data_IF_966075473793
#
_entry.id   IF_966075473793
#
_cell.length_a   1.000
_cell.length_b   1.000
_cell.length_c   1.000
_cell.angle_alpha   90.00
_cell.angle_beta   90.00
_cell.angle_gamma   90.00
#
_symmetry.space_group_name_H-M   'P 1'
#
loop_
_entity.id
_entity.type
_entity.pdbx_description
1 polymer ?
#
# COMPACT_ATOMS: atom_id res chain seq x y z
N UNK A 1 -0.88 10.29 -2.46
CA UNK A 1 -0.55 8.81 -3.09
C UNK A 1 -1.33 7.57 -2.35
N UNK A 2 -0.97 6.47 -2.59
CA UNK A 2 -2.15 5.42 -2.16
C UNK A 2 -2.54 5.91 -0.76
N UNK A 3 -3.69 5.42 -0.79
CA UNK A 3 -4.12 5.51 0.55
C UNK A 3 -4.76 3.67 0.83
N UNK A 4 -4.85 3.99 2.31
CA UNK A 4 -4.30 2.24 2.79
C UNK A 4 -5.65 1.90 4.37
N UNK A 5 -5.68 0.76 4.39
CA UNK A 5 -6.89 1.00 6.04
C UNK A 5 -7.11 -0.42 5.78
N UNK A 6 -7.85 -1.07 6.85
CA UNK A 6 -8.47 -2.22 6.84
C UNK A 6 -9.12 -2.83 5.50
N UNK A 7 -9.99 -2.22 4.81
CA UNK A 7 -10.72 -2.49 3.89
C UNK A 7 -10.17 -1.71 2.40
N UNK A 8 -9.10 -1.90 2.30
CA UNK A 8 -8.72 -1.21 1.20
C UNK A 8 -8.29 -2.20 -0.13
N UNK A 9 -8.01 -1.87 -1.00
CA UNK A 9 -7.41 -2.77 -2.68
C UNK A 9 -6.04 -3.06 -2.47
N UNK A 10 -5.08 -2.00 -1.92
CA UNK A 10 -3.79 -2.11 -1.94
C UNK A 10 -3.39 -2.77 -0.90
N UNK A 11 -3.08 -2.42 -0.09
CA UNK A 11 -2.71 -3.68 1.27
C UNK A 11 -2.83 -5.07 1.24
N UNK A 12 -4.40 -4.73 1.58
CA UNK A 12 -5.49 -6.66 1.74
C UNK A 12 -5.02 -6.74 0.22
N UNK A 13 -5.17 -7.02 -1.03
CA UNK A 13 -4.93 -7.34 -2.02
C UNK A 13 -3.19 -7.84 -2.00
N UNK A 14 -2.61 -7.54 -1.69
CA UNK A 14 -1.27 -7.99 -2.01
C UNK A 14 -1.16 -8.88 -0.58
N UNK A 15 -1.66 -8.84 0.66
CA UNK A 15 -1.48 -10.10 1.98
C UNK A 15 -1.94 -11.39 1.13
N UNK A 16 -3.34 -10.99 0.43
CA UNK A 16 -4.29 -11.88 -0.50
C UNK A 16 -3.31 -12.61 -1.14
N UNK A 17 -2.61 -12.31 -2.02
CA UNK A 17 -1.68 -12.89 -2.91
C UNK A 17 -0.51 -13.50 -2.12
N UNK A 18 0.05 -12.94 -1.89
CA UNK A 18 1.41 -13.21 -1.19
C UNK A 18 0.94 -14.40 0.28
N UNK A 19 -0.35 -14.54 0.60
CA UNK A 19 -0.51 -15.78 1.80
C UNK A 19 -1.07 -16.81 1.09
N UNK A 20 -1.08 -16.38 -0.80
CA UNK A 20 -1.85 -18.21 -1.16
C UNK A 20 -0.52 -18.26 -2.34
N UNK A 21 -0.01 -17.58 -3.04
CA UNK A 21 1.19 -17.69 -3.92
C UNK A 21 2.88 -17.37 -3.27
N UNK A 22 3.27 -19.35 -4.04
CA UNK A 22 4.38 -19.62 -3.03
C UNK A 22 5.67 -18.45 -3.63
N UNK A 23 5.57 -17.63 -4.85
CA UNK A 23 5.80 -16.43 -5.76
C UNK A 23 5.60 -15.29 -5.71
N UNK A 24 5.68 -14.12 -5.84
CA UNK A 24 5.48 -13.00 -6.45
C UNK A 24 6.08 -12.29 -7.50
N UNK A 25 5.85 -11.93 -9.06
CA UNK A 25 5.87 -11.29 -10.21
C UNK A 25 5.94 -10.03 -9.45
N UNK A 26 7.74 -9.17 -9.48
CA UNK A 26 8.14 -7.93 -9.18
C UNK A 26 8.04 -6.76 -10.59
N UNK A 27 6.98 -6.57 -10.53
CA UNK A 27 7.20 -5.55 -11.87
C UNK A 27 8.30 -4.12 -11.72
N UNK A 28 8.70 -4.21 -12.54
CA UNK A 28 10.15 -2.89 -12.59
C UNK A 28 10.54 -3.20 -11.52
N UNK A 29 11.12 -4.40 -11.11
CA UNK A 29 11.88 -4.57 -10.13
C UNK A 29 11.47 -4.20 -8.84
N UNK A 30 10.50 -4.11 -8.69
CA UNK A 30 9.38 -3.15 -7.27
C UNK A 30 10.35 -1.75 -6.94
N UNK A 31 10.94 -1.25 -7.87
CA UNK A 31 11.70 0.25 -7.84
C UNK A 31 10.69 1.69 -7.53
N UNK A 32 8.85 1.48 -8.19
CA UNK A 32 8.34 2.48 -7.48
C UNK A 32 8.42 2.96 -6.49
N UNK A 33 7.96 3.73 -6.01
CA UNK A 33 8.06 4.43 -4.86
C UNK A 33 6.62 4.80 -4.46
N UNK A 34 6.36 4.92 -3.43
CA UNK A 34 4.93 5.16 -2.77
C UNK A 34 4.96 6.38 -1.25
N UNK A 35 4.49 7.28 -1.23
CA UNK A 35 4.09 7.54 0.25
C UNK A 35 2.89 7.15 0.31
N UNK A 36 2.25 5.93 0.95
CA UNK A 36 0.83 5.64 1.68
C UNK A 36 0.51 6.32 2.37
N UNK A 37 -0.50 6.91 2.85
CA UNK A 37 -1.59 7.68 3.54
C UNK A 37 -2.60 6.70 4.25
N UNK A 38 -2.36 6.91 5.31
CA UNK A 38 -3.46 6.12 6.16
C UNK A 38 -4.60 6.79 6.31
N UNK A 39 -6.09 5.76 5.93
CA UNK A 39 -7.14 6.89 5.70
C UNK A 39 -7.52 7.61 7.13
N UNK A 40 -7.30 7.63 7.83
CA UNK A 40 -7.70 8.15 9.22
C UNK A 40 -6.47 9.52 8.87
N UNK A 41 -5.37 9.89 8.68
CA UNK A 41 -4.61 11.01 8.67
C UNK A 41 -5.35 11.49 7.73
N UNK A 42 -5.70 10.88 6.39
CA UNK A 42 -6.70 11.70 5.27
C UNK A 42 -7.93 12.26 5.51
N UNK A 43 -8.44 11.83 6.36
CA UNK A 43 -9.77 12.22 7.25
C UNK A 43 -9.35 13.93 8.23
N UNK A 44 -8.26 13.27 8.97
CA UNK A 44 -7.59 14.72 9.92
C UNK A 44 -6.89 15.95 8.73
N UNK A 45 -6.93 15.23 7.45
CA UNK A 45 -6.52 16.55 6.53
C UNK A 45 -7.78 16.68 6.08
N UNK A 46 -8.24 16.51 5.20
CA UNK A 46 -9.70 16.87 4.88
C UNK A 46 -10.51 17.85 6.24
N UNK A 47 -10.34 17.29 7.07
CA UNK A 47 -11.00 18.23 8.31
C UNK A 47 -10.51 19.11 8.53
N UNK A 48 -8.47 19.35 8.69
CA UNK A 48 -8.34 20.64 8.58
C UNK A 48 -8.40 21.41 7.71
N UNK A 49 -8.83 21.22 6.09
CA UNK A 49 -8.74 22.17 5.19
C UNK A 49 -10.36 22.89 4.87
N UNK A 50 -11.09 21.80 5.68
CA UNK A 50 -12.45 22.73 5.74
C UNK A 50 -12.26 23.69 6.90
N UNK A 51 -11.91 23.50 8.40
CA UNK A 51 -11.91 23.93 9.23
C UNK A 51 -10.57 25.06 9.55
N UNK A 52 -9.67 25.09 8.22
CA UNK A 52 -8.80 26.56 7.97
C UNK A 52 -9.74 27.24 7.20
N UNK A 53 -10.60 26.84 6.63
CA UNK A 53 -10.89 27.75 5.16
C UNK A 53 -10.00 27.53 4.00
N UNK A 54 -9.56 26.38 3.88
CA UNK A 54 -8.21 26.43 2.61
C UNK A 54 -9.19 26.33 1.46
N UNK A 55 -9.47 27.09 0.41
CA UNK A 55 -10.28 27.14 -0.54
C UNK A 55 -8.80 27.25 -1.79
N UNK A 56 -8.95 26.71 -3.00
CA UNK A 56 -9.13 27.19 -4.39
C UNK A 56 -7.54 26.72 -4.21
N UNK A 57 -7.17 25.67 -3.76
CA UNK A 57 -5.70 25.05 -3.48
C UNK A 57 -5.81 23.34 -4.06
N UNK A 58 -4.52 22.72 -4.55
CA UNK A 58 -4.81 21.29 -5.07
C UNK A 58 -4.00 21.29 -3.86
N UNK A 59 -4.02 19.92 -2.90
CA UNK A 59 -3.24 19.66 -1.91
C UNK A 59 -2.60 18.17 -2.26
N UNK A 60 -1.14 18.13 -2.02
CA UNK A 60 -0.50 16.35 -2.58
C UNK A 60 -1.22 15.63 -0.83
N UNK A 61 -2.32 14.70 -0.62
CA UNK A 61 -2.21 14.13 0.62
C UNK A 61 -1.49 12.98 0.01
N UNK A 62 -0.05 13.00 1.37
CA UNK A 62 0.96 11.81 1.25
C UNK A 62 1.06 11.18 2.77
N UNK A 63 1.64 9.88 2.98
CA UNK A 63 1.92 9.58 4.05
C UNK A 63 3.03 10.17 4.72
N UNK A 64 3.68 9.38 5.62
CA UNK A 64 4.99 10.09 6.20
C UNK A 64 6.70 9.33 6.04
N UNK A 65 6.28 8.47 5.12
CA UNK A 65 7.45 7.75 4.84
C UNK A 65 7.45 7.17 3.07
N UNK A 66 8.47 7.69 2.32
CA UNK A 66 8.57 7.28 1.18
C UNK A 66 8.79 5.51 1.23
N UNK A 67 8.49 4.63 0.32
CA UNK A 67 8.53 3.06 0.59
C UNK A 67 8.51 2.76 -1.04
N UNK A 68 9.30 2.00 -1.35
CA UNK A 68 9.34 1.23 -2.84
C UNK A 68 8.58 -0.24 -2.54
N UNK A 69 8.32 -0.55 -3.95
CA UNK A 69 6.96 -1.70 -3.75
C UNK A 69 7.31 -2.93 -3.33
N UNK A 70 8.96 -2.70 -3.56
CA UNK A 70 9.96 -4.13 -2.98
C UNK A 70 9.97 -4.00 -1.39
N UNK A 71 9.57 -2.88 -0.77
CA UNK A 71 9.82 -2.83 0.45
C UNK A 71 8.30 -2.95 0.75
N UNK A 72 7.32 -2.34 0.29
CA UNK A 72 6.09 -3.20 1.04
C UNK A 72 5.80 -4.19 0.86
N UNK A 73 6.25 -4.85 -0.08
CA UNK A 73 5.75 -6.20 -0.22
C UNK A 73 6.65 -7.24 0.78
N UNK A 74 7.75 -6.90 0.63
CA UNK A 74 8.80 -7.32 2.21
C UNK A 74 7.99 -7.13 3.34
N UNK A 75 7.83 -6.12 3.92
CA UNK A 75 7.02 -5.38 4.60
C UNK A 75 5.53 -6.37 5.35
N UNK A 76 5.24 -6.48 4.50
CA UNK A 76 4.12 -7.76 4.41
C UNK A 76 4.10 -9.20 4.87
N UNK A 77 5.03 -9.52 3.58
CA UNK A 77 5.38 -10.87 4.07
C UNK A 77 5.54 -10.85 5.90
N UNK A 78 6.60 -10.22 6.10
CA UNK A 78 6.71 -9.91 7.32
C UNK A 78 5.88 -9.85 8.15
N UNK A 79 4.78 -9.31 8.02
CA UNK A 79 3.83 -9.14 9.40
C UNK A 79 2.91 -10.16 9.60
N UNK A 80 2.67 -11.11 8.03
CA UNK A 80 1.79 -11.99 7.85
C UNK A 80 2.93 -13.46 8.01
N UNK A 81 3.92 -13.19 8.36
CA UNK A 81 4.81 -14.60 8.63
C UNK A 81 4.82 -15.54 7.55
N UNK A 82 5.28 -14.75 6.42
CA UNK A 82 5.28 -15.72 5.29
C UNK A 82 6.40 -15.43 4.44
N UNK A 83 7.02 -16.69 4.16
CA UNK A 83 8.21 -16.47 3.22
C UNK A 83 7.90 -16.96 1.73
N UNK A 84 8.76 -15.26 0.73
CA UNK A 84 7.79 -15.89 -0.64
C UNK A 84 9.13 -15.34 -1.32
N UNK A 85 9.12 -15.92 -2.51
CA UNK A 85 9.69 -15.28 -3.32
C UNK A 85 9.40 -14.34 -4.48
N UNK A 86 10.14 -12.79 -4.51
CA UNK A 86 9.62 -12.19 -5.25
C UNK A 86 10.77 -11.81 -6.49
N UNK A 87 9.74 -12.62 -7.43
CA UNK A 87 10.95 -12.70 -8.94
C UNK A 87 10.97 -11.23 -9.61
N UNK A 88 11.65 -10.26 -10.05
CA UNK A 88 12.11 -9.55 -10.82
C UNK A 88 11.45 -10.70 -12.11
N UNK A 89 10.48 -9.49 -12.95
CA UNK A 89 10.09 -9.54 -14.17
C UNK A 89 10.47 -8.40 -15.32
N UNK A 90 10.65 -9.25 -15.92
CA UNK A 90 11.33 -8.43 -17.37
C UNK A 90 10.26 -7.20 -18.13
N UNK A 91 10.23 -6.49 -18.57
CA UNK A 91 9.11 -5.41 -19.15
C UNK A 91 8.19 -6.20 -20.11
N UNK A 92 8.64 -7.04 -20.74
CA UNK A 92 7.58 -7.92 -22.11
C UNK A 92 6.90 -9.10 -21.22
N UNK A 93 7.33 -9.05 -19.93
CA UNK A 93 6.82 -10.48 -19.43
C UNK A 93 5.50 -9.85 -18.66
N UNK A 94 5.64 -8.93 -18.04
CA UNK A 94 5.07 -8.21 -17.12
C UNK A 94 3.54 -7.63 -17.97
N UNK A 95 3.44 -8.01 -19.61
CA UNK A 95 2.21 -7.69 -20.14
C UNK A 95 1.71 -8.84 -20.38
N UNK A 96 2.58 -10.49 -20.21
CA UNK A 96 1.54 -11.35 -20.69
C UNK A 96 0.98 -11.77 -19.42
N UNK A 97 1.74 -11.82 -18.25
CA UNK A 97 1.24 -11.84 -16.88
C UNK A 97 -0.01 -11.34 -16.77
N UNK A 98 0.08 -10.05 -16.99
CA UNK A 98 -1.31 -9.40 -17.01
C UNK A 98 -2.76 -9.75 -17.70
N UNK A 99 -1.84 -10.22 -18.95
CA UNK A 99 -3.27 -10.70 -19.78
C UNK A 99 -3.70 -12.36 -19.14
N UNK A 100 -2.68 -13.11 -18.20
CA UNK A 100 -2.77 -14.14 -17.76
C UNK A 100 -3.86 -13.79 -16.30
N UNK A 101 -3.45 -12.90 -15.62
CA UNK A 101 -4.44 -12.65 -14.47
C UNK A 101 -5.66 -12.16 -14.83
N UNK A 102 -5.76 -11.34 -15.85
CA UNK A 102 -7.33 -11.18 -16.70
C UNK A 102 -8.31 -12.53 -16.62
N UNK A 103 -7.85 -13.42 -16.67
CA UNK A 103 -8.36 -14.57 -17.30
C UNK A 103 -8.88 -15.13 -15.57
N UNK A 104 -9.06 -14.59 -14.75
CA UNK A 104 -9.06 -14.87 -13.03
C UNK A 104 -10.55 -14.07 -13.15
N UNK A 105 -11.87 -14.47 -13.07
CA UNK A 105 -13.00 -14.22 -12.68
C UNK A 105 -13.02 -12.40 -11.55
N UNK A 106 -11.68 -12.41 -10.74
CA UNK A 106 -11.22 -11.69 -10.20
C UNK A 106 -9.98 -10.95 -10.28
N UNK A 107 -9.31 -10.47 -10.89
CA UNK A 107 -8.19 -10.39 -11.33
C UNK A 107 -7.70 -9.32 -10.12
N UNK A 108 -6.71 -9.89 -9.33
CA UNK A 108 -6.03 -9.33 -8.47
C UNK A 108 -5.12 -8.19 -8.53
N UNK A 109 -4.45 -8.28 -9.79
CA UNK A 109 -3.89 -7.00 -10.46
C UNK A 109 -4.27 -6.85 -11.47
N UNK A 110 -5.08 -5.32 -12.07
CA UNK A 110 -5.54 -5.11 -13.13
C UNK A 110 -4.38 -4.75 -14.40
N UNK A 111 -4.66 -4.79 -15.65
CA UNK A 111 -3.40 -4.11 -16.23
C UNK A 111 -3.04 -2.58 -16.29
N UNK A 112 -4.62 -1.81 -15.75
CA UNK A 112 -4.08 -0.24 -15.48
C UNK A 112 -3.26 -0.31 -14.28
N UNK A 113 -3.36 -1.17 -13.32
CA UNK A 113 -2.52 -0.95 -11.99
C UNK A 113 -1.07 -1.31 -12.29
N UNK A 114 -0.92 -2.10 -13.02
CA UNK A 114 0.46 -2.78 -13.71
C UNK A 114 1.11 -1.44 -14.60
N UNK A 115 0.52 -0.67 -15.08
CA UNK A 115 0.44 0.80 -15.89
C UNK A 115 1.10 1.78 -15.07
N UNK A 116 0.31 1.53 -13.63
CA UNK A 116 0.47 2.96 -13.17
C UNK A 116 1.70 2.65 -11.93
N UNK A 117 2.33 1.20 -12.11
CA UNK A 117 3.60 0.95 -11.22
C UNK A 117 4.51 1.53 -12.28
N UNK A 118 4.61 1.60 -13.51
CA UNK A 118 5.71 2.32 -14.07
C UNK A 118 5.89 3.47 -13.77
N UNK A 119 5.76 4.51 -12.89
CA UNK A 119 5.53 5.85 -12.35
C UNK A 119 5.47 5.89 -10.70
N UNK A 120 6.15 7.00 -10.14
CA UNK A 120 6.20 6.99 -8.75
C UNK A 120 5.30 7.49 -8.51
N UNK A 121 4.78 6.94 -7.03
CA UNK A 121 3.33 7.52 -6.56
C UNK A 121 3.52 8.45 -5.36
N UNK A 122 4.83 9.39 -5.48
CA UNK A 122 4.93 10.49 -4.69
C UNK A 122 4.91 12.11 -4.61
N UNK A 123 4.73 13.12 -3.90
CA UNK A 123 4.40 14.16 -4.00
C UNK A 123 5.21 14.70 -5.44
N UNK A 124 4.18 15.57 -5.96
CA UNK A 124 5.02 15.98 -7.33
C UNK A 124 5.66 17.65 -6.65
N UNK A 125 6.41 18.29 -7.22
CA UNK A 125 7.14 19.56 -6.95
C UNK A 125 6.29 20.82 -7.25
N UNK A 126 4.69 20.53 -8.09
CA UNK A 126 4.17 20.99 -8.39
C UNK A 126 3.05 21.71 -7.19
N UNK A 127 2.48 21.03 -6.66
CA UNK A 127 1.48 21.14 -5.36
C UNK A 127 2.05 21.01 -3.78
N UNK A 128 1.43 21.93 -3.14
CA UNK A 128 1.64 21.99 -1.59
C UNK A 128 1.39 20.77 -1.07
N UNK A 129 1.92 20.15 -0.44
CA UNK A 129 1.85 18.66 0.84
C UNK A 129 0.50 19.17 1.88
N UNK A 130 0.48 18.06 2.68
CA UNK A 130 -0.36 18.09 3.68
C UNK A 130 0.58 18.87 4.79
N UNK A 131 1.61 18.59 4.41
CA UNK A 131 3.15 19.30 5.74
C UNK A 131 3.31 20.27 5.05
N UNK A 132 2.87 20.71 4.33
CA UNK A 132 2.96 22.55 3.68
C UNK A 132 1.73 23.59 4.35
N UNK A 133 1.42 22.44 4.25
CA UNK A 133 -0.58 23.30 5.45
C UNK A 133 -0.08 22.81 6.64
N UNK A 134 0.39 22.62 7.21
CA UNK A 134 0.88 22.19 8.74
C UNK A 134 0.20 21.10 9.62
N UNK A 135 -0.25 20.28 8.58
CA UNK A 135 -0.96 18.86 8.88
C UNK A 135 -0.10 17.75 8.59
N UNK A 136 0.92 17.21 9.07
CA UNK A 136 1.72 16.15 8.52
C UNK A 136 1.28 14.83 9.11
N UNK A 137 1.11 13.84 8.07
CA UNK A 137 0.97 12.17 8.61
C UNK A 137 1.80 11.82 9.71
N UNK A 138 0.77 11.29 10.37
CA UNK A 138 2.12 10.94 11.49
C UNK A 138 1.59 8.99 11.47
N UNK A 139 1.06 8.59 10.69
CA UNK A 139 0.53 6.76 11.25
C UNK A 139 1.74 6.27 10.27
N UNK A 140 2.41 5.69 10.44
CA UNK A 140 3.55 5.07 9.59
C UNK A 140 2.80 3.49 9.37
N UNK A 141 3.19 3.00 7.95
CA UNK A 141 3.03 1.99 7.16
C UNK A 141 2.87 0.39 8.34
N UNK A 142 4.07 0.34 8.80
CA UNK A 142 3.75 -0.84 9.38
C UNK A 142 3.27 -1.20 10.58
N UNK A 143 2.88 -0.42 11.18
CA UNK A 143 1.91 -0.36 12.58
C UNK A 143 0.35 -0.07 12.36
N UNK A 144 0.70 0.38 10.96
CA UNK A 144 -1.63 0.82 10.88
C UNK A 144 -1.61 -0.92 10.06
N UNK A 145 -0.53 -1.35 9.20
CA UNK A 145 -1.12 -2.54 8.60
C UNK A 145 -0.93 -3.88 9.70
N UNK A 146 0.04 -3.50 10.91
CA UNK A 146 0.16 -4.59 11.58
C UNK A 146 -1.60 -5.03 12.83
N UNK A 147 -2.01 -3.66 12.96
CA UNK A 147 -3.29 -4.06 13.40
C UNK A 147 -4.22 -4.91 12.88
N UNK A 148 -4.25 -5.76 11.46
CA UNK A 148 -4.98 -6.40 10.57
C UNK A 148 -4.25 -7.35 9.73
N UNK A 149 -3.37 -7.50 9.98
CA UNK A 149 -2.18 -8.15 9.12
C UNK A 149 -2.46 -9.76 9.64
N UNK A 150 -2.78 -9.96 10.99
CA UNK A 150 -2.85 -11.08 11.81
C UNK A 150 -4.14 -11.88 10.69
N UNK A 151 -4.98 -11.28 9.67
CA UNK A 151 -6.07 -12.15 9.23
C UNK A 151 -5.60 -13.13 8.00
N UNK A 152 -4.13 -13.01 7.51
CA UNK A 152 -3.36 -13.54 6.61
C UNK A 152 -2.44 -14.56 7.18
N UNK A 153 -2.12 -14.23 8.57
CA UNK A 153 -1.49 -15.22 8.94
C UNK A 153 -2.34 -16.97 9.25
N UNK A 154 -1.57 -17.66 9.34
CA UNK A 154 -2.11 -18.91 9.58
C UNK A 154 -2.34 -19.22 11.05
N UNK A 155 -4.15 -19.77 10.44
CA UNK A 155 -5.54 -19.28 11.66
C UNK A 155 -5.84 -18.38 11.70
N UNK A 156 -5.54 -17.68 10.66
CA UNK A 156 -6.51 -16.44 10.77
C UNK A 156 -6.85 -15.53 11.18
N UNK A 157 -8.13 -15.32 12.11
CA UNK A 157 -8.68 -14.91 12.51
C UNK A 157 -8.95 -15.33 14.39
N UNK A 158 -8.58 -16.83 13.61
CA UNK A 158 -8.45 -18.01 14.39
C UNK A 158 -7.31 -17.97 15.60
N UNK A 159 -6.44 -17.16 14.76
CA UNK A 159 -4.59 -17.32 15.28
C UNK A 159 -4.31 -16.77 16.86
N UNK A 160 -3.89 -17.37 17.50
CA UNK A 160 -3.37 -16.91 18.97
C UNK A 160 -2.68 -16.16 18.90
N UNK A 161 -2.04 -15.26 18.30
CA UNK A 161 -1.25 -14.01 17.99
C UNK A 161 -2.26 -12.70 17.21
N UNK A 162 -3.47 -12.87 18.36
CA UNK A 162 -4.56 -11.22 18.18
C UNK A 162 -3.40 -10.14 18.33
N UNK A 163 -3.78 -9.24 17.43
CA UNK A 163 -2.99 -8.00 18.08
C UNK A 163 -3.63 -7.40 19.30
N UNK A 164 -2.47 -7.27 20.42
CA UNK A 164 -2.44 -6.85 21.90
C UNK A 164 -2.06 -5.49 21.83
N UNK A 165 -2.78 -4.37 21.79
CA UNK A 165 -2.47 -2.78 21.72
C UNK A 165 -1.72 -2.82 23.17
N UNK A 166 -1.25 -3.87 24.26
CA UNK A 166 -0.46 -3.42 25.32
C UNK A 166 1.27 -4.04 24.71
N UNK A 167 1.01 -4.35 23.60
CA UNK A 167 2.32 -4.82 23.25
C UNK A 167 3.07 -3.60 22.20
N UNK A 168 3.04 -3.08 22.00
CA UNK A 168 3.77 -1.51 20.64
C UNK A 168 4.47 -0.49 21.94
#
# INVERSE_FOLDING_TARGET
>A
SVVYSVDDNFTTNFMTILSRLPFFPLYYNGKTKFMPIHCSDLTDIIYHVISKNIYSKIVECVGPEIISLKEILKKLLKLISKNRLLIPLPFFAANISAKLFQLFPKPLLTVDQLILLKYDNIPSDKYQTNSDIGIPSKRLFDLEVKKYSYMWKEGGQFSTEKYNPNNS
#
